data_IF_576353638090
#
_entry.id   IF_576353638090
#
_cell.length_a   1.000
_cell.length_b   1.000
_cell.length_c   1.000
_cell.angle_alpha   90.00
_cell.angle_beta   90.00
_cell.angle_gamma   90.00
#
_symmetry.space_group_name_H-M   'P 1'
#
loop_
_entity.id
_entity.type
_entity.pdbx_description
1 polymer ?
#
# COMPACT_ATOMS: atom_id res chain seq x y z
N UNK A 1 21.19 25.84 -11.63
CA UNK A 1 21.03 25.22 -11.62
C UNK A 1 21.33 23.81 -12.23
N UNK A 2 20.96 23.02 -12.07
CA UNK A 2 21.85 22.06 -12.74
C UNK A 2 21.17 21.03 -13.40
N UNK A 3 20.40 21.92 -14.43
CA UNK A 3 20.15 20.74 -15.28
C UNK A 3 21.05 20.54 -15.90
N UNK A 4 22.66 20.70 -16.30
CA UNK A 4 23.02 20.20 -16.93
C UNK A 4 23.86 18.76 -16.51
N UNK A 5 23.07 18.70 -15.00
CA UNK A 5 23.52 17.19 -14.39
C UNK A 5 22.85 16.66 -14.99
N UNK A 6 21.55 16.53 -15.29
CA UNK A 6 20.66 15.33 -15.96
C UNK A 6 20.75 15.19 -17.44
N UNK A 7 21.62 16.05 -17.87
CA UNK A 7 21.89 15.77 -19.31
C UNK A 7 23.18 15.01 -20.00
N UNK A 8 23.08 14.28 -20.74
CA UNK A 8 24.17 14.08 -21.42
C UNK A 8 25.15 14.49 -22.54
N UNK A 9 26.55 15.20 -22.60
CA UNK A 9 26.51 15.98 -23.39
C UNK A 9 26.90 15.25 -24.37
N UNK A 10 27.72 14.09 -24.07
CA UNK A 10 27.99 13.20 -24.93
C UNK A 10 27.15 11.97 -24.92
N UNK A 11 27.25 11.00 -26.17
CA UNK A 11 26.38 10.19 -26.13
C UNK A 11 26.94 8.64 -25.52
N UNK A 12 26.41 8.18 -24.08
CA UNK A 12 26.73 7.62 -23.61
C UNK A 12 26.00 6.66 -23.31
N UNK A 13 25.44 6.12 -24.19
CA UNK A 13 24.17 5.64 -24.15
C UNK A 13 24.61 3.78 -24.10
N UNK A 14 24.83 3.15 -23.37
CA UNK A 14 24.93 1.41 -23.09
C UNK A 14 23.86 0.95 -23.82
N UNK A 15 24.25 0.84 -25.19
CA UNK A 15 22.91 -0.14 -26.08
C UNK A 15 22.64 -0.82 -25.77
N UNK A 16 23.11 -2.13 -25.28
CA UNK A 16 23.14 -3.66 -25.06
C UNK A 16 22.34 -3.58 -23.81
N UNK A 17 22.92 -3.11 -22.57
CA UNK A 17 22.54 -3.05 -21.28
C UNK A 17 21.29 -2.45 -21.66
N UNK A 18 20.89 -1.48 -22.39
CA UNK A 18 19.14 -0.58 -22.33
C UNK A 18 18.34 -1.57 -23.33
N UNK A 19 18.86 -2.48 -23.67
CA UNK A 19 18.03 -2.67 -24.70
C UNK A 19 17.58 -3.94 -23.26
N UNK A 20 18.39 -4.75 -22.81
CA UNK A 20 18.56 -5.92 -21.71
C UNK A 20 17.10 -5.54 -20.81
N UNK A 21 17.59 -4.32 -20.37
CA UNK A 21 16.54 -3.96 -19.47
C UNK A 21 15.52 -3.55 -19.64
N UNK A 22 15.29 -2.95 -21.05
CA UNK A 22 13.91 -2.39 -22.03
C UNK A 22 13.09 -4.04 -21.84
N UNK A 23 13.68 -4.94 -22.09
CA UNK A 23 12.82 -6.13 -22.59
C UNK A 23 12.44 -6.53 -21.77
N UNK A 24 13.44 -6.27 -20.05
CA UNK A 24 12.94 -6.91 -18.86
C UNK A 24 11.79 -6.14 -18.46
N UNK A 25 11.38 -5.05 -19.26
CA UNK A 25 10.20 -4.02 -18.42
C UNK A 25 9.09 -4.50 -18.11
N UNK A 26 8.07 -4.48 -16.95
CA UNK A 26 6.60 -5.45 -16.75
C UNK A 26 5.83 -4.94 -18.16
N UNK A 27 4.79 -5.20 -18.15
CA UNK A 27 4.10 -4.82 -19.59
C UNK A 27 3.22 -3.93 -18.82
N UNK A 28 2.23 -3.03 -19.76
CA UNK A 28 1.58 -2.06 -20.00
C UNK A 28 0.16 -1.88 -18.52
N UNK A 29 0.03 -3.38 -18.74
CA UNK A 29 -1.01 -3.61 -17.61
C UNK A 29 -0.59 -3.91 -16.16
N UNK A 30 0.63 -4.47 -16.41
CA UNK A 30 0.97 -4.64 -14.73
C UNK A 30 1.71 -3.18 -14.26
N UNK A 31 2.05 -2.54 -14.96
CA UNK A 31 2.51 -1.24 -14.47
C UNK A 31 1.47 -0.45 -14.15
N UNK A 32 0.26 -0.28 -14.86
CA UNK A 32 -1.03 0.40 -14.78
C UNK A 32 -1.31 -0.79 -13.32
N UNK A 33 -1.83 -1.67 -12.79
CA UNK A 33 -2.31 -1.95 -11.77
C UNK A 33 -1.41 -1.81 -10.36
N UNK A 34 -0.25 -1.70 -11.18
CA UNK A 34 1.51 -1.12 -9.84
C UNK A 34 0.93 0.05 -9.41
N UNK A 35 0.51 1.04 -10.56
CA UNK A 35 0.07 2.99 -10.09
C UNK A 35 -0.96 2.11 -9.39
N UNK A 36 -2.24 1.53 -9.66
CA UNK A 36 -3.60 1.95 -8.95
C UNK A 36 -3.43 1.52 -7.37
N UNK A 37 -2.33 0.47 -7.21
CA UNK A 37 -2.32 -0.30 -5.87
C UNK A 37 -0.99 0.64 -5.03
N UNK A 38 0.11 1.73 -6.12
CA UNK A 38 0.09 2.60 -4.76
C UNK A 38 -0.84 4.05 -4.60
N UNK A 39 -1.36 4.60 -5.58
CA UNK A 39 -2.35 5.35 -5.59
C UNK A 39 -3.35 5.02 -4.31
N UNK A 40 -3.86 3.34 -4.51
CA UNK A 40 -4.68 3.25 -3.38
C UNK A 40 -3.76 3.50 -1.83
N UNK A 41 -3.07 3.29 -1.54
CA UNK A 41 -2.21 3.88 -0.52
C UNK A 41 -1.35 4.83 0.05
N UNK A 42 -1.98 6.03 -0.89
CA UNK A 42 -1.53 7.16 -1.37
C UNK A 42 -2.16 8.41 -0.27
N UNK A 43 -3.57 7.77 -0.01
CA UNK A 43 -4.57 8.80 0.79
C UNK A 43 -4.00 7.98 2.57
N UNK A 44 -3.64 8.78 3.14
CA UNK A 44 -4.01 8.91 4.53
C UNK A 44 -4.83 7.96 5.38
N UNK A 45 -5.85 8.47 5.29
CA UNK A 45 -7.15 7.64 5.84
C UNK A 45 -6.98 6.10 5.12
N UNK A 46 -6.94 5.91 3.84
CA UNK A 46 -6.79 4.67 3.65
C UNK A 46 -5.24 4.00 4.13
N UNK A 47 -4.15 5.06 3.90
CA UNK A 47 -3.34 3.93 5.05
C UNK A 47 -3.57 3.57 6.22
N UNK A 48 -4.21 4.31 6.96
CA UNK A 48 -4.30 4.38 8.35
C UNK A 48 -5.43 2.79 8.31
N UNK A 49 -6.47 2.80 7.47
CA UNK A 49 -7.18 1.38 7.51
C UNK A 49 -6.18 0.57 6.76
N UNK A 50 -5.31 0.37 6.13
CA UNK A 50 -4.70 -0.28 6.06
C UNK A 50 -3.80 -0.77 7.19
N UNK A 51 -2.85 -0.31 8.00
CA UNK A 51 -2.59 -0.56 9.15
C UNK A 51 -3.19 -1.11 9.98
N UNK A 52 -4.74 -0.54 10.52
CA UNK A 52 -5.67 -1.09 11.19
C UNK A 52 -5.28 -2.63 10.53
N UNK A 53 -5.69 -3.08 9.20
CA UNK A 53 -5.88 -4.11 8.61
C UNK A 53 -4.97 -5.40 9.59
N UNK A 54 -3.53 -4.55 8.87
CA UNK A 54 -2.26 -5.62 9.48
C UNK A 54 -2.52 -5.78 10.79
N UNK A 55 -3.00 -4.93 11.74
CA UNK A 55 -2.37 -5.47 13.07
C UNK A 55 -3.47 -6.32 13.82
N UNK A 56 -5.27 -5.72 12.76
CA UNK A 56 -6.20 -6.61 13.68
C UNK A 56 -6.38 -8.07 12.68
N UNK A 57 -5.76 -7.97 11.77
CA UNK A 57 -5.91 -9.20 10.98
C UNK A 57 -7.51 -9.05 9.88
N UNK A 58 -8.56 -9.13 10.84
CA UNK A 58 -10.11 -9.43 9.70
C UNK A 58 -10.90 -8.22 10.74
N UNK A 59 -11.19 -7.11 10.10
CA UNK A 59 -12.28 -6.24 10.79
C UNK A 59 -13.63 -6.12 9.72
N UNK A 60 -14.73 -6.03 10.71
CA UNK A 60 -15.86 -5.29 10.20
C UNK A 60 -15.74 -3.95 9.79
N UNK A 61 -16.92 -3.17 9.04
CA UNK A 61 -16.69 -1.99 8.81
C UNK A 61 -16.73 -1.02 10.15
N UNK A 62 -17.52 -1.34 11.14
CA UNK A 62 -17.94 -1.04 12.45
C UNK A 62 -16.80 -0.76 13.35
N UNK A 63 -16.05 -1.94 13.61
CA UNK A 63 -14.82 -1.93 14.10
C UNK A 63 -13.80 -1.13 13.98
N UNK A 64 -13.62 -0.88 11.91
CA UNK A 64 -12.75 -0.34 11.70
C UNK A 64 -13.04 1.08 11.82
N UNK A 65 -13.93 1.24 11.93
CA UNK A 65 -14.20 2.73 11.81
C UNK A 65 -14.42 3.60 13.46
N UNK A 66 -14.53 3.08 14.16
CA UNK A 66 -14.04 2.82 16.12
C UNK A 66 -12.34 3.23 15.58
N UNK A 67 -11.85 1.77 15.67
CA UNK A 67 -10.26 1.82 15.60
C UNK A 67 -9.55 2.88 14.33
N UNK A 68 -10.07 3.31 13.69
CA UNK A 68 -9.65 4.74 12.84
C UNK A 68 -9.98 6.04 12.91
N UNK A 69 -11.30 5.96 13.76
CA UNK A 69 -11.93 7.38 14.38
C UNK A 69 -12.27 7.86 13.26
N UNK A 70 -13.07 7.24 12.44
CA UNK A 70 -13.92 7.70 10.83
C UNK A 70 -15.10 7.07 10.93
N UNK A 71 -16.31 8.26 10.25
CA UNK A 71 -17.86 7.45 10.33
C UNK A 71 -17.52 6.05 9.11
N UNK A 72 -18.51 6.02 9.30
CA UNK A 72 -18.82 4.17 8.84
C UNK A 72 -18.54 4.27 7.52
N UNK A 73 -20.00 5.31 6.76
CA UNK A 73 -19.38 5.46 5.45
C UNK A 73 -18.46 5.96 4.78
N UNK A 74 -17.68 6.59 5.40
CA UNK A 74 -16.35 6.90 4.70
C UNK A 74 -15.64 5.75 4.51
N UNK A 75 -15.07 5.38 5.79
CA UNK A 75 -14.56 4.10 5.64
C UNK A 75 -14.73 2.92 4.92
N UNK A 76 -16.48 2.73 4.57
CA UNK A 76 -16.71 2.10 3.30
C UNK A 76 -16.42 2.49 2.05
N UNK A 77 -16.48 3.55 1.61
CA UNK A 77 -15.87 4.89 0.35
C UNK A 77 -14.70 3.71 0.29
N UNK A 78 -13.85 4.10 1.20
CA UNK A 78 -12.58 4.01 1.45
C UNK A 78 -11.74 2.32 1.18
N UNK A 79 -12.57 1.84 1.91
CA UNK A 79 -12.60 0.24 1.68
C UNK A 79 -12.95 -0.62 0.28
N UNK A 80 -13.85 -0.39 -0.36
CA UNK A 80 -14.38 -0.25 -1.71
C UNK A 80 -13.00 0.29 -2.65
N UNK A 81 -12.56 1.53 -2.54
CA UNK A 81 -11.45 1.63 -3.33
C UNK A 81 -10.21 0.81 -3.11
N UNK A 82 -10.18 0.30 -1.69
CA UNK A 82 -8.86 -0.15 -1.19
C UNK A 82 -9.14 -2.12 -2.42
N UNK A 83 -10.32 -1.94 -2.16
CA UNK A 83 -10.59 -3.15 -2.77
C UNK A 83 -10.74 -3.59 -4.14
N UNK A 84 -10.96 -2.29 -4.71
CA UNK A 84 -10.82 -2.42 -6.43
C UNK A 84 -9.59 -2.20 -6.53
N UNK A 85 -8.90 -2.06 -5.99
CA UNK A 85 -7.14 -1.92 -6.28
C UNK A 85 -6.17 -2.97 -5.79
N UNK A 86 -7.33 -3.85 -5.07
CA UNK A 86 -6.38 -5.79 -4.95
C UNK A 86 -5.93 -5.64 -3.58
N UNK A 87 -5.93 -4.18 -2.61
CA UNK A 87 -5.05 -4.00 -1.17
C UNK A 87 -6.09 -4.94 -0.27
N UNK A 88 -6.97 -5.59 -0.32
CA UNK A 88 -7.78 -6.04 0.54
C UNK A 88 -8.73 -6.58 -0.51
N UNK A 89 -9.44 -7.96 0.28
CA UNK A 89 -10.86 -8.91 0.04
C UNK A 89 -11.62 -8.76 1.35
N UNK A 90 -12.86 -9.53 0.48
CA UNK A 90 -13.47 -9.20 1.38
C UNK A 90 -14.21 -10.71 1.76
N UNK A 91 -15.22 -10.86 2.97
CA UNK A 91 -16.06 -11.94 2.67
C UNK A 91 -17.24 -11.45 3.81
N UNK A 92 -17.98 -12.84 3.75
CA UNK A 92 -19.58 -12.92 4.42
C UNK A 92 -19.18 -13.18 5.90
N UNK A 93 -20.20 -12.90 6.96
CA UNK A 93 -20.05 -13.29 7.88
C UNK A 93 -21.14 -13.01 8.36
N UNK A 94 -22.02 -14.12 8.42
CA UNK A 94 -23.71 -13.82 8.83
C UNK A 94 -24.01 -12.72 8.25
N UNK A 95 -23.97 -11.34 9.18
CA UNK A 95 -25.10 -10.08 8.80
C UNK A 95 -23.25 -9.16 8.66
N UNK A 96 -22.28 -9.55 8.75
CA UNK A 96 -20.91 -8.63 8.69
C UNK A 96 -20.05 -9.05 7.34
N UNK A 97 -19.64 -7.94 6.71
CA UNK A 97 -18.66 -8.26 6.02
C UNK A 97 -17.06 -7.91 6.69
N UNK A 98 -16.61 -9.02 6.47
CA UNK A 98 -15.45 -8.57 7.51
C UNK A 98 -13.96 -8.61 6.07
N UNK A 99 -13.07 -7.66 6.52
CA UNK A 99 -12.25 -7.04 5.59
C UNK A 99 -11.15 -7.67 6.12
N UNK A 100 -9.80 -8.14 4.85
CA UNK A 100 -8.89 -8.02 5.60
C UNK A 100 -7.71 -7.88 4.52
N UNK A 101 -6.72 -7.96 4.33
CA UNK A 101 -5.12 -7.21 3.48
C UNK A 101 -5.02 -8.29 2.43
N UNK A 102 -4.93 -8.39 1.05
CA UNK A 102 -4.35 -9.59 0.45
C UNK A 102 -3.13 -9.66 0.89
N UNK A 103 -2.39 -10.49 0.19
CA UNK A 103 -1.10 -10.84 -0.28
C UNK A 103 -0.52 -9.42 -0.60
N UNK A 104 -0.52 -8.73 -1.54
CA UNK A 104 -0.23 -7.34 -2.09
C UNK A 104 -0.41 -6.18 -1.38
N UNK A 105 -1.94 -6.51 -0.36
CA UNK A 105 -1.65 -5.05 0.63
C UNK A 105 -0.75 -5.06 1.74
N UNK A 106 -0.70 -6.33 2.50
CA UNK A 106 0.18 -7.13 3.24
C UNK A 106 1.44 -6.79 2.89
N UNK A 107 2.20 -7.11 1.89
CA UNK A 107 3.36 -6.68 1.48
C UNK A 107 3.49 -4.72 1.34
N UNK A 108 2.67 -4.67 0.79
CA UNK A 108 2.89 -2.82 0.85
C UNK A 108 2.94 -2.22 1.81
N UNK A 109 2.12 -2.60 2.94
CA UNK A 109 1.80 -1.93 4.07
C UNK A 109 3.19 -2.33 4.98
N UNK A 110 3.79 -3.62 5.16
CA UNK A 110 5.54 -3.90 5.30
C UNK A 110 6.34 -2.78 4.78
N UNK A 111 6.15 -2.53 3.45
CA UNK A 111 7.27 -1.71 2.97
C UNK A 111 6.99 -0.35 3.40
N UNK A 112 6.05 0.00 3.93
CA UNK A 112 5.68 1.48 3.70
C UNK A 112 5.98 1.75 5.52
N UNK A 113 5.77 0.78 6.59
CA UNK A 113 5.92 1.09 8.06
C UNK A 113 6.98 -0.11 8.50
N UNK A 114 7.25 -0.94 7.51
CA UNK A 114 8.33 -1.71 7.80
C UNK A 114 7.84 -3.05 8.45
N UNK A 115 8.45 -4.43 8.72
CA UNK A 115 8.02 -5.31 9.04
C UNK A 115 7.78 -4.98 10.79
N UNK A 116 6.70 -5.91 10.98
CA UNK A 116 6.49 -5.90 12.60
C UNK A 116 7.48 -6.43 13.49
N UNK A 117 8.36 -7.17 13.42
CA UNK A 117 9.25 -7.59 13.71
C UNK A 117 10.21 -6.77 14.21
N UNK A 118 10.65 -6.21 12.79
CA UNK A 118 11.44 -4.69 13.03
C UNK A 118 11.46 -3.53 13.98
N UNK A 119 9.52 -3.34 13.62
CA UNK A 119 9.11 -2.18 14.36
C UNK A 119 9.38 -2.01 15.91
N UNK A 120 9.01 -3.77 16.38
CA UNK A 120 9.41 -4.04 17.62
C UNK A 120 10.38 -3.77 18.40
N UNK A 121 11.51 -4.37 17.50
CA UNK A 121 12.42 -3.80 18.07
C UNK A 121 12.95 -2.15 18.32
N UNK A 122 12.41 -1.49 17.79
CA UNK A 122 12.62 -0.25 18.04
C UNK A 122 11.79 0.16 18.66
N UNK A 123 10.80 -0.23 18.56
CA UNK A 123 9.38 0.32 19.50
C UNK A 123 9.45 0.08 21.00
N UNK A 124 10.50 0.34 21.59
CA UNK A 124 10.25 0.29 23.07
C UNK A 124 10.07 1.46 23.47
N UNK A 125 10.46 2.50 22.88
CA UNK A 125 9.93 3.73 22.94
C UNK A 125 8.14 4.11 22.42
N UNK A 126 7.81 3.25 21.11
CA UNK A 126 6.79 3.70 20.62
C UNK A 126 5.63 3.54 21.83
N UNK A 127 5.69 2.85 22.30
CA UNK A 127 4.55 2.63 23.43
C UNK A 127 3.99 4.09 24.11
N UNK A 128 4.69 4.85 24.10
CA UNK A 128 4.10 5.99 24.67
C UNK A 128 3.43 6.90 23.97
N UNK A 129 3.56 6.12 22.70
CA UNK A 129 2.52 7.00 21.95
C UNK A 129 0.99 6.99 22.03
N UNK A 130 0.36 6.15 23.33
CA UNK A 130 -0.37 5.40 23.48
C UNK A 130 -1.43 6.50 23.95
#
# INVERSE_FOLDING_TARGET
>A
MHESLDTCDLLCLDLPNAESIRAALPGVSDVESGAWAARALADPTRLTIAAALRDGDELCVCDMAWVVGQAQNLVSHHLRQLKVAGMVSSRRQGRLVMYRLTERGRALVAVVFGDRALVSDVSGKKTDRV
#
